data_IF_673269316844
#
_entry.id   IF_673269316844
#
_cell.length_a   1.000
_cell.length_b   1.000
_cell.length_c   1.000
_cell.angle_alpha   90.00
_cell.angle_beta   90.00
_cell.angle_gamma   90.00
#
_symmetry.space_group_name_H-M   'P 1'
#
loop_
_entity.id
_entity.type
_entity.pdbx_description
1 polymer ?
#
# COMPACT_ATOMS: atom_id res chain seq x y z
N UNK A 1 22.93 -1.27 -9.40
CA UNK A 1 21.28 -0.99 -9.68
C UNK A 1 20.55 -1.23 -8.59
N UNK A 2 19.90 -0.83 -7.91
CA UNK A 2 18.63 -1.15 -6.83
C UNK A 2 17.36 -2.18 -7.19
N UNK A 3 18.38 -3.65 -6.97
CA UNK A 3 17.51 -4.86 -7.08
C UNK A 3 16.38 -4.94 -5.64
N UNK A 4 15.90 -3.65 -5.11
CA UNK A 4 14.66 -2.92 -4.06
C UNK A 4 13.70 -2.80 -4.40
N UNK A 5 13.37 -2.04 -5.88
CA UNK A 5 12.29 -1.94 -6.19
C UNK A 5 11.22 -2.75 -6.56
N UNK A 6 10.74 -2.70 -5.85
CA UNK A 6 8.80 -3.92 -5.48
C UNK A 6 7.77 -3.65 -6.25
N UNK A 7 7.79 -2.22 -6.61
CA UNK A 7 6.63 -2.18 -7.57
C UNK A 7 6.94 -0.26 -7.67
N UNK A 8 5.68 -0.22 -8.51
CA UNK A 8 5.11 1.25 -8.93
C UNK A 8 4.06 1.62 -9.21
N UNK A 9 3.59 2.74 -8.03
CA UNK A 9 2.13 3.10 -8.22
C UNK A 9 1.32 3.48 -9.50
N UNK A 10 0.06 4.34 -9.65
CA UNK A 10 -0.19 4.60 -10.83
C UNK A 10 0.54 6.14 -11.44
N UNK A 11 1.06 6.67 -10.51
CA UNK A 11 1.80 8.42 -10.82
C UNK A 11 3.01 7.95 -11.11
N UNK A 12 3.67 6.80 -11.14
CA UNK A 12 4.63 6.45 -11.55
C UNK A 12 5.86 6.68 -10.39
N UNK A 13 5.43 6.64 -9.08
CA UNK A 13 6.48 6.77 -7.82
C UNK A 13 6.73 5.30 -7.59
N UNK A 14 7.93 5.52 -7.63
CA UNK A 14 8.75 4.13 -6.92
C UNK A 14 8.70 3.64 -5.20
N UNK A 15 8.31 2.46 -6.02
CA UNK A 15 7.70 1.48 -3.77
C UNK A 15 8.77 0.23 -4.15
N UNK A 16 9.82 0.42 -2.51
CA UNK A 16 10.57 -0.26 -2.28
C UNK A 16 10.27 -1.45 -1.12
N UNK A 17 10.63 -2.47 -1.08
CA UNK A 17 10.42 -3.24 0.44
C UNK A 17 11.29 -4.02 0.59
N UNK A 18 12.39 -4.22 1.09
CA UNK A 18 13.46 -5.30 1.58
C UNK A 18 12.56 -6.65 1.84
N UNK A 19 12.86 -8.13 1.68
CA UNK A 19 12.55 -9.04 1.98
C UNK A 19 12.39 -9.10 3.26
N UNK A 20 13.79 -9.08 4.46
CA UNK A 20 13.63 -8.68 5.80
C UNK A 20 12.26 -7.63 6.10
N UNK A 21 12.44 -6.83 5.96
CA UNK A 21 11.54 -5.88 6.55
C UNK A 21 9.62 -6.45 5.68
N UNK A 22 9.74 -6.82 4.57
CA UNK A 22 8.27 -7.92 3.70
C UNK A 22 8.11 -8.76 5.17
N UNK A 23 9.01 -9.65 5.40
CA UNK A 23 8.80 -10.76 6.92
C UNK A 23 8.85 -10.03 7.89
N UNK A 24 9.03 -8.98 8.37
CA UNK A 24 9.07 -8.49 9.30
C UNK A 24 7.07 -7.76 9.38
N UNK A 25 6.71 -7.51 8.69
CA UNK A 25 5.54 -6.88 8.41
C UNK A 25 4.86 -8.09 8.42
N UNK A 26 4.60 -9.49 7.61
CA UNK A 26 3.68 -10.37 7.04
C UNK A 26 3.69 -11.01 8.69
N UNK A 27 4.76 -11.29 9.99
CA UNK A 27 5.13 -11.59 11.62
C UNK A 27 3.86 -11.13 12.21
N UNK A 28 3.59 -9.50 12.13
CA UNK A 28 2.87 -8.60 12.53
C UNK A 28 1.39 -9.02 12.23
N UNK A 29 0.99 -9.65 11.26
CA UNK A 29 -0.68 -10.31 10.64
C UNK A 29 -0.30 -11.45 10.57
N UNK A 30 0.01 -12.53 11.51
CA UNK A 30 -0.09 -14.11 11.14
C UNK A 30 -1.71 -14.88 10.54
N UNK A 31 -2.74 -14.04 11.06
CA UNK A 31 -3.69 -14.84 10.44
C UNK A 31 -4.08 -14.38 9.26
N UNK A 32 -3.49 -13.31 8.28
CA UNK A 32 -3.36 -12.99 7.29
C UNK A 32 -2.56 -13.21 6.13
N UNK A 33 -0.77 -13.36 7.19
CA UNK A 33 0.09 -13.86 6.26
C UNK A 33 0.01 -14.91 4.99
N UNK A 34 -1.14 -15.77 5.19
CA UNK A 34 -0.97 -16.67 4.00
C UNK A 34 -1.69 -16.37 2.62
N UNK A 35 -2.49 -15.16 2.98
CA UNK A 35 -2.72 -14.62 1.58
C UNK A 35 -2.00 -13.42 0.90
N UNK A 36 -1.51 -12.69 2.15
CA UNK A 36 -0.74 -11.39 1.62
C UNK A 36 0.19 -11.62 0.98
N UNK A 37 0.76 -12.03 0.18
CA UNK A 37 1.74 -12.44 -0.94
C UNK A 37 2.35 -10.96 -1.56
N UNK A 38 3.84 -11.33 -2.19
CA UNK A 38 4.46 -10.05 -2.55
C UNK A 38 3.80 -9.95 -3.79
N UNK A 39 3.01 -10.88 -4.53
CA UNK A 39 2.63 -10.53 -5.96
C UNK A 39 1.22 -10.08 -5.89
N UNK A 40 0.68 -10.23 -4.61
CA UNK A 40 -0.50 -9.69 -3.87
C UNK A 40 -0.28 -8.09 -3.48
N UNK A 41 0.34 -7.53 -2.59
CA UNK A 41 0.81 -6.27 -2.03
C UNK A 41 1.67 -5.58 -3.28
N UNK A 42 2.15 -5.94 -4.52
CA UNK A 42 2.93 -5.53 -5.54
C UNK A 42 1.67 -5.10 -6.29
N UNK A 43 0.04 -5.84 -6.26
CA UNK A 43 -0.93 -5.71 -6.99
C UNK A 43 -1.85 -4.64 -6.94
N UNK A 44 -1.63 -4.26 -5.09
CA UNK A 44 -2.17 -3.36 -4.68
C UNK A 44 -1.72 -1.74 -4.68
N UNK A 45 -0.55 -1.87 -5.03
CA UNK A 45 -0.18 -0.74 -4.73
C UNK A 45 0.02 -0.20 -6.63
N UNK A 46 0.21 -1.09 -7.64
CA UNK A 46 0.22 -1.15 -8.98
C UNK A 46 -1.11 -0.50 -9.69
N UNK A 47 -2.10 -1.01 -9.23
CA UNK A 47 -3.57 -1.35 -9.50
C UNK A 47 -4.87 -1.21 -8.58
N UNK A 48 -4.34 -0.13 -7.69
CA UNK A 48 -5.34 0.04 -6.54
C UNK A 48 -7.04 0.19 -6.48
N UNK A 49 -7.72 -0.29 -5.98
CA UNK A 49 -9.20 -0.51 -6.32
C UNK A 49 -9.60 1.15 -6.86
N UNK A 50 -10.76 1.37 -7.68
CA UNK A 50 -10.85 1.80 -8.08
C UNK A 50 -9.78 3.18 -8.75
N UNK A 51 -8.26 2.84 -9.00
CA UNK A 51 -7.58 3.71 -9.30
C UNK A 51 -7.61 4.77 -8.16
N UNK A 52 -7.74 4.50 -6.83
CA UNK A 52 -7.54 5.81 -5.90
C UNK A 52 -6.35 5.47 -4.89
N UNK A 53 -5.88 6.73 -4.78
CA UNK A 53 -4.41 6.92 -3.41
C UNK A 53 -5.12 7.52 -2.43
N UNK A 54 -4.82 7.18 -1.41
CA UNK A 54 -4.96 8.06 -0.15
C UNK A 54 -4.00 8.32 0.56
N UNK A 55 -4.04 9.35 0.97
CA UNK A 55 -3.10 10.14 2.44
C UNK A 55 -3.44 9.72 3.87
N UNK A 56 -2.63 9.23 4.90
CA UNK A 56 -2.85 9.25 6.26
C UNK A 56 -3.10 10.15 6.71
N UNK A 57 -4.15 10.54 7.94
CA UNK A 57 -4.46 11.44 8.70
C UNK A 57 -3.29 11.52 9.58
N UNK A 58 -2.47 10.67 10.36
CA UNK A 58 -1.54 11.14 11.20
C UNK A 58 0.03 11.19 10.54
N UNK A 59 0.33 10.86 9.10
CA UNK A 59 1.56 11.57 8.43
C UNK A 59 1.23 11.81 6.83
N UNK A 60 1.11 13.11 6.64
CA UNK A 60 0.77 13.16 4.70
C UNK A 60 1.97 12.89 3.75
N UNK A 61 2.85 12.10 4.32
CA UNK A 61 4.37 10.90 3.71
C UNK A 61 3.91 10.14 3.51
N UNK A 62 2.56 9.73 3.78
CA UNK A 62 2.03 8.12 4.04
C UNK A 62 1.11 8.37 3.39
N UNK A 63 1.36 7.34 1.97
CA UNK A 63 0.52 6.85 0.98
C UNK A 63 -0.27 5.58 0.69
N UNK A 64 -1.86 5.67 1.05
CA UNK A 64 -2.48 4.42 1.36
C UNK A 64 -2.83 3.79 0.14
N UNK A 65 -2.69 2.65 0.16
CA UNK A 65 -2.93 1.66 -1.33
C UNK A 65 -4.16 0.71 -1.03
N UNK A 66 -5.20 0.58 -1.45
CA UNK A 66 -6.50 -0.72 -1.57
C UNK A 66 -6.51 -1.03 -2.24
N UNK A 67 -5.73 -2.39 -2.19
CA UNK A 67 -5.78 -3.46 -2.99
C UNK A 67 -7.29 -4.57 -2.94
N UNK A 68 -7.44 -4.87 -4.42
CA UNK A 68 -8.85 -5.74 -4.43
C UNK A 68 -9.25 -6.47 -3.12
N UNK A 69 -10.53 -6.22 -3.22
CA UNK A 69 -11.83 -7.15 -2.28
C UNK A 69 -11.32 -8.88 -2.47
N UNK A 70 -11.43 -9.00 -1.51
CA UNK A 70 -11.32 -10.63 -1.25
C UNK A 70 -12.91 -10.30 -0.40
N UNK A 71 -13.84 -11.88 -0.25
CA UNK A 71 -14.69 -11.45 -0.47
C UNK A 71 -15.79 -11.01 0.73
N UNK A 72 -15.04 -10.96 1.95
CA UNK A 72 -15.32 -10.24 3.49
C UNK A 72 -13.70 -9.25 3.76
N UNK A 73 -12.94 -8.56 2.90
CA UNK A 73 -11.63 -7.85 3.29
C UNK A 73 -11.21 -7.25 2.39
N UNK A 74 -10.60 -6.45 2.54
CA UNK A 74 -9.94 -4.93 1.61
C UNK A 74 -8.26 -5.52 2.08
N UNK A 75 -7.43 -4.92 1.04
CA UNK A 75 -6.04 -5.05 1.54
C UNK A 75 -5.63 -3.84 1.67
N UNK A 76 -5.13 -3.31 2.39
CA UNK A 76 -4.32 -2.01 2.79
C UNK A 76 -2.87 -1.97 2.89
N UNK A 77 -2.31 -1.49 2.28
CA UNK A 77 -0.65 -0.76 1.59
C UNK A 77 -0.82 0.59 2.37
N UNK A 78 0.18 0.34 3.41
CA UNK A 78 0.71 1.76 3.45
C UNK A 78 2.50 1.64 3.26
N UNK A 79 2.65 3.03 2.47
CA UNK A 79 3.74 3.51 2.01
C UNK A 79 4.28 4.92 2.32
N UNK A 80 5.32 5.17 3.43
CA UNK A 80 6.24 6.39 3.42
C UNK A 80 7.18 6.64 1.78
N UNK A 81 6.62 7.79 1.57
CA UNK A 81 7.37 8.40 0.96
C UNK A 81 8.51 9.30 1.03
N UNK A 82 9.71 9.63 0.63
CA UNK A 82 10.56 10.44 0.22
C UNK A 82 10.69 11.17 -1.08
N UNK A 83 10.16 11.99 -1.18
CA UNK A 83 10.04 12.11 -2.74
C UNK A 83 9.42 11.41 -3.62
N UNK A 84 10.28 11.04 -4.65
CA UNK A 84 8.74 9.53 -5.61
C UNK A 84 9.38 8.52 -5.48
N UNK A 85 10.47 8.04 -4.06
CA UNK A 85 10.54 6.80 -3.54
C UNK A 85 9.95 6.67 -2.38
N UNK A 86 8.95 5.55 -2.30
CA UNK A 86 8.40 4.93 -0.92
C UNK A 86 8.93 3.87 -0.30
N UNK A 87 8.71 3.85 0.52
CA UNK A 87 8.98 2.73 1.00
C UNK A 87 7.66 1.78 2.43
N UNK A 88 7.75 0.27 1.77
CA UNK A 88 6.71 0.06 2.43
C UNK A 88 6.44 -0.11 4.18
N UNK A 89 5.57 0.51 4.63
CA UNK A 89 5.71 0.69 6.19
C UNK A 89 5.02 -0.40 6.82
N UNK A 90 3.88 -0.90 6.56
CA UNK A 90 2.91 -2.11 6.55
C UNK A 90 1.97 -2.21 5.66
N UNK A 91 1.30 -3.95 5.53
CA UNK A 91 0.00 -3.91 4.55
C UNK A 91 -0.78 -5.21 6.09
N UNK A 92 -1.89 -5.14 5.94
CA UNK A 92 -3.11 -5.93 6.42
C UNK A 92 -4.24 -5.71 5.45
N UNK A 93 -4.96 -7.12 5.90
CA UNK A 93 -6.30 -7.38 5.91
C UNK A 93 -6.93 -5.79 6.47
N UNK A 94 -8.28 -5.38 5.69
CA UNK A 94 -9.31 -4.66 6.22
C UNK A 94 -10.74 -4.61 6.13
N UNK A 95 -11.82 -4.32 7.29
CA UNK A 95 -13.15 -5.06 6.64
C UNK A 95 -13.55 -3.56 6.21
N UNK A 96 -12.66 -2.44 6.57
CA UNK A 96 -13.64 -1.06 6.86
C UNK A 96 -12.64 -0.29 6.36
N UNK A 97 -12.56 0.68 5.70
CA UNK A 97 -11.72 1.98 5.53
C UNK A 97 -11.98 3.25 6.47
N UNK A 98 -10.79 3.36 7.49
CA UNK A 98 -10.91 4.98 8.11
C UNK A 98 -11.34 6.07 7.53
N UNK A 99 -12.46 6.53 8.01
CA UNK A 99 -13.16 7.90 7.54
C UNK A 99 -12.30 9.21 7.43
N UNK A 100 -11.47 8.80 7.82
CA UNK A 100 -10.59 10.10 7.88
C UNK A 100 -9.44 10.25 6.89
N UNK A 101 -9.16 9.35 6.14
CA UNK A 101 -8.11 9.17 4.84
C UNK A 101 -8.85 9.77 3.41
N UNK A 102 -7.66 10.43 3.40
CA UNK A 102 -8.33 11.27 2.41
C UNK A 102 -7.67 11.18 0.77
N UNK A 103 -8.73 10.98 0.21
CA UNK A 103 -7.99 10.80 -1.69
C UNK A 103 -7.37 12.10 -1.92
N UNK A 104 -6.16 11.47 -2.44
CA UNK A 104 -4.84 12.88 -3.17
C UNK A 104 -4.69 12.17 -4.56
N UNK A 105 -5.53 11.15 -5.19
CA UNK A 105 -5.33 10.28 -6.20
C UNK A 105 -6.48 9.83 -6.85
N UNK A 106 -7.21 10.28 -8.40
CA UNK A 106 -6.74 10.89 -8.83
C UNK A 106 -7.23 12.58 -8.97
N UNK A 107 -6.62 13.68 -8.94
CA UNK A 107 -6.18 14.66 -8.60
C UNK A 107 -7.58 15.65 -9.07
N UNK A 108 -8.70 14.80 -8.61
CA UNK A 108 -10.01 15.58 -8.88
C UNK A 108 -9.62 17.59 -8.55
N UNK A 109 -9.60 17.82 -10.01
CA UNK A 109 -9.45 19.39 -9.58
C UNK A 109 -11.35 19.95 -9.39
N UNK A 110 -10.98 20.16 -8.19
CA UNK A 110 -12.45 21.24 -7.69
C UNK A 110 -11.69 22.17 -7.38
#
# INVERSE_FOLDING_TARGET
MADNIFAADPRGFEVECADERFRRIQNKHPETARFLTKAIIREAIEKPQHRTIYSSPSNPNRHIYYGKRYPKFEIKVVVDFNSKLGTIVTFHACSRRPPEERMIWPITNQ
#
